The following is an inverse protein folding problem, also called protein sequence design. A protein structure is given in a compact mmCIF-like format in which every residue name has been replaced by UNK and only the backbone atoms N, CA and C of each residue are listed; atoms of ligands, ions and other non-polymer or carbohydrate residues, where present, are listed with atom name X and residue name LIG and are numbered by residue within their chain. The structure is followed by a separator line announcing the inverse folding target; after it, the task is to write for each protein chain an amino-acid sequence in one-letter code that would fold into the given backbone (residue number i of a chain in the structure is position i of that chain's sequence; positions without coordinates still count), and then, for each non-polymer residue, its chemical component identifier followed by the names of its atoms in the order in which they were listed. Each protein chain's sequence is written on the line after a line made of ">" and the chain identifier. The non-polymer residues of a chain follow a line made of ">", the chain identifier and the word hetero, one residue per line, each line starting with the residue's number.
data_IF_967726876023
#
_entry.id   IF_967726876023
#
_cell.length_a   1.000
_cell.length_b   1.000
_cell.length_c   1.000
_cell.angle_alpha   90.00
_cell.angle_beta   90.00
_cell.angle_gamma   90.00
#
_symmetry.space_group_name_H-M   'P 1'
#
loop_
_entity.id
_entity.type
_entity.pdbx_description
1 polymer ?
#
# COMPACT_ATOMS: atom_id res chain seq x y z
N UNK A 1 26.85 16.58 19.00
CA UNK A 1 25.21 16.83 18.76
C UNK A 1 24.65 16.07 19.82
N UNK A 2 23.98 16.50 20.76
CA UNK A 2 23.40 14.84 21.72
C UNK A 2 22.21 14.25 20.61
N UNK A 3 22.59 12.60 20.88
CA UNK A 3 21.26 12.39 19.70
C UNK A 3 20.09 12.09 20.50
N UNK A 4 18.88 13.73 20.14
CA UNK A 4 17.65 13.49 20.29
C UNK A 4 16.62 11.71 20.26
N UNK A 5 16.51 11.67 21.43
CA UNK A 5 15.59 10.47 21.03
C UNK A 5 14.22 10.76 19.84
N UNK A 6 13.96 9.93 19.34
CA UNK A 6 13.01 10.02 17.71
C UNK A 6 12.03 8.76 18.58
N UNK A 7 10.84 9.03 18.97
CA UNK A 7 9.61 8.38 19.15
C UNK A 7 9.08 8.11 18.07
N UNK A 8 9.47 6.75 17.25
CA UNK A 8 9.07 6.04 16.29
C UNK A 8 7.61 5.37 16.14
N UNK A 9 6.46 5.16 15.53
CA UNK A 9 5.59 4.42 16.06
C UNK A 9 6.27 2.97 15.50
N UNK A 10 5.64 1.94 16.52
CA UNK A 10 5.49 0.45 16.11
C UNK A 10 4.80 -0.01 14.85
N UNK A 11 3.59 0.86 14.93
CA UNK A 11 3.02 0.63 13.70
C UNK A 11 2.18 1.90 13.41
N UNK A 12 1.39 2.31 12.33
CA UNK A 12 0.80 3.24 11.41
C UNK A 12 0.32 3.12 10.31
N UNK A 13 -1.52 3.45 10.75
CA UNK A 13 -2.29 2.89 9.27
C UNK A 13 -2.90 4.52 9.76
N UNK A 14 -2.62 5.00 8.26
CA UNK A 14 -3.61 5.76 7.30
C UNK A 14 -4.98 5.45 6.70
N UNK A 15 -6.03 6.20 7.12
CA UNK A 15 -7.58 6.06 6.69
C UNK A 15 -7.99 7.36 6.50
N UNK A 16 -8.28 7.44 4.80
CA UNK A 16 -9.31 8.48 4.60
C UNK A 16 -10.53 8.31 4.25
N UNK A 17 -11.06 9.62 4.19
CA UNK A 17 -12.88 8.89 3.21
C UNK A 17 -13.13 9.91 2.57
N UNK A 18 -13.16 9.58 1.68
CA UNK A 18 -13.39 10.04 0.02
C UNK A 18 -14.79 9.73 -0.51
N UNK A 19 -15.14 10.44 -1.63
CA UNK A 19 -16.60 10.47 -1.81
C UNK A 19 -17.00 8.84 -2.64
N UNK A 20 -18.19 8.55 -2.38
CA UNK A 20 -18.66 7.12 -2.83
C UNK A 20 -18.60 7.22 -4.30
N UNK A 21 -17.67 5.60 -4.87
CA UNK A 21 -16.93 5.61 -5.59
C UNK A 21 -17.96 5.25 -6.86
N UNK A 22 -18.53 6.21 -7.36
CA UNK A 22 -19.64 6.42 -8.20
C UNK A 22 -18.67 6.26 -9.58
N UNK A 23 -19.24 5.68 -10.79
CA UNK A 23 -18.60 5.99 -12.23
C UNK A 23 -17.13 6.17 -12.29
N UNK A 24 -16.07 5.52 -11.87
CA UNK A 24 -14.89 5.81 -11.81
C UNK A 24 -14.45 4.60 -12.68
N UNK A 25 -12.87 4.96 -13.24
CA UNK A 25 -12.25 4.01 -14.21
C UNK A 25 -11.39 2.45 -13.13
N UNK A 26 -11.14 1.65 -13.46
CA UNK A 26 -10.80 0.85 -12.73
C UNK A 26 -8.92 1.16 -12.04
N UNK A 27 -8.30 2.47 -12.87
CA UNK A 27 -7.30 2.33 -12.60
C UNK A 27 -7.78 4.02 -11.54
N UNK A 28 -8.98 5.01 -11.59
CA UNK A 28 -9.16 6.20 -10.79
C UNK A 28 -9.60 4.66 -9.40
N UNK A 29 -10.34 3.77 -9.13
CA UNK A 29 -10.84 2.76 -8.65
C UNK A 29 -9.18 2.81 -7.31
N UNK A 30 -8.28 2.31 -7.92
CA UNK A 30 -6.72 1.69 -7.39
C UNK A 30 -5.85 3.03 -6.78
N UNK A 31 -6.24 4.07 -8.05
CA UNK A 31 -5.59 5.35 -6.69
C UNK A 31 -6.44 5.61 -5.93
N UNK A 32 -8.00 5.99 -5.85
CA UNK A 32 -8.90 6.32 -4.54
C UNK A 32 -8.31 5.58 -3.52
N UNK A 33 -8.24 3.83 -3.45
CA UNK A 33 -7.76 2.72 -2.75
C UNK A 33 -6.63 3.29 -1.98
N UNK A 34 -5.39 3.32 -3.13
CA UNK A 34 -3.95 4.03 -2.43
C UNK A 34 -4.38 5.39 -1.69
N UNK A 35 -4.74 6.05 -1.95
CA UNK A 35 -5.00 7.35 -1.07
C UNK A 35 -5.90 6.91 -0.21
N UNK A 36 -6.99 6.34 0.29
CA UNK A 36 -7.62 5.97 1.57
C UNK A 36 -6.78 5.64 2.51
N UNK A 37 -5.95 4.25 2.09
CA UNK A 37 -5.15 3.55 2.59
C UNK A 37 -3.54 4.14 3.02
N UNK A 38 -3.44 5.93 2.74
CA UNK A 38 -1.94 6.08 2.75
C UNK A 38 -0.87 5.83 1.81
N UNK A 39 -1.20 4.96 1.04
CA UNK A 39 0.01 3.98 0.28
C UNK A 39 0.35 5.34 -0.78
N UNK A 40 -0.45 6.43 -1.25
CA UNK A 40 -0.51 7.62 -1.99
C UNK A 40 -0.70 8.84 -1.42
N UNK A 41 -0.14 10.13 -1.27
CA UNK A 41 -0.77 11.57 -0.99
C UNK A 41 -1.32 11.95 -1.76
N UNK A 42 -2.29 12.75 -1.11
CA UNK A 42 -2.62 13.90 -2.04
C UNK A 42 -1.85 14.93 -2.74
N UNK A 43 -1.71 14.93 -3.84
CA UNK A 43 -0.48 15.97 -4.86
C UNK A 43 0.11 15.34 -5.01
N UNK A 44 0.66 13.56 -4.66
CA UNK A 44 1.65 12.65 -5.44
C UNK A 44 1.73 13.05 -7.00
N UNK A 45 2.30 13.50 -7.82
CA UNK A 45 2.47 12.87 -9.14
C UNK A 45 3.15 11.52 -9.61
N UNK A 46 4.20 11.36 -8.79
CA UNK A 46 4.50 10.08 -8.88
C UNK A 46 3.98 8.45 -8.27
N UNK A 47 3.17 8.17 -8.83
CA UNK A 47 1.88 7.75 -8.51
C UNK A 47 2.15 6.08 -8.96
N UNK A 48 3.25 5.32 -9.16
CA UNK A 48 3.77 4.20 -9.72
C UNK A 48 3.58 3.21 -8.75
N UNK A 49 2.83 3.13 -7.43
CA UNK A 49 2.24 2.55 -6.10
C UNK A 49 1.29 1.48 -6.84
N UNK A 50 0.26 2.53 -7.49
CA UNK A 50 -1.27 1.98 -8.43
C UNK A 50 -0.81 1.33 -9.12
N UNK A 51 0.07 1.42 -10.13
CA UNK A 51 0.50 0.28 -11.20
C UNK A 51 0.91 -0.45 -10.98
N UNK A 52 1.99 -0.98 -9.87
CA UNK A 52 2.59 -1.60 -8.98
C UNK A 52 1.19 -2.61 -8.76
N UNK A 53 0.53 -2.29 -7.80
CA UNK A 53 -0.57 -3.07 -6.68
C UNK A 53 -1.34 -3.41 -7.85
N UNK A 54 -1.93 -2.35 -9.02
CA UNK A 54 -2.73 -3.05 -10.41
C UNK A 54 -2.15 -4.37 -10.49
N UNK A 55 -0.97 -4.72 -11.02
CA UNK A 55 -0.29 -5.61 -12.27
C UNK A 55 -0.25 -6.49 -10.79
N UNK A 56 0.56 -6.76 -10.01
CA UNK A 56 -0.30 -7.99 -9.16
C UNK A 56 -1.09 -8.43 -8.34
N UNK A 57 -2.34 -7.41 -8.65
CA UNK A 57 -3.42 -8.02 -8.80
C UNK A 57 -4.18 -8.31 -10.15
N UNK A 58 -3.65 -8.28 -11.12
CA UNK A 58 -4.26 -8.49 -12.10
C UNK A 58 -3.23 -9.84 -12.44
N UNK A 59 -2.26 -10.03 -12.51
CA UNK A 59 -1.30 -11.42 -12.75
C UNK A 59 -1.52 -12.62 -12.10
N UNK A 60 -2.08 -12.24 -10.37
CA UNK A 60 -1.73 -13.64 -9.61
C UNK A 60 -1.12 -14.11 -9.65
N UNK A 61 0.28 -14.08 -10.14
CA UNK A 61 1.22 -15.31 -10.12
C UNK A 61 2.53 -14.36 -9.13
N UNK A 62 3.56 -14.82 -8.73
CA UNK A 62 4.46 -14.39 -7.84
C UNK A 62 5.48 -14.16 -9.15
N UNK A 63 5.95 -12.44 -8.57
CA UNK A 63 6.73 -12.08 -9.33
C UNK A 63 8.04 -11.03 -8.79
N UNK A 64 9.20 -11.40 -9.43
CA UNK A 64 10.45 -10.35 -8.95
C UNK A 64 10.19 -9.19 -9.10
N UNK A 65 10.96 -8.38 -8.29
CA UNK A 65 10.62 -6.42 -8.83
C UNK A 65 11.28 -6.01 -10.09
N UNK A 66 11.96 -6.92 -10.63
CA UNK A 66 12.06 -6.74 -12.26
C UNK A 66 11.26 -6.75 -13.23
N UNK A 67 10.65 -8.24 -13.02
CA UNK A 67 9.63 -8.28 -14.00
C UNK A 67 8.38 -7.45 -13.49
N UNK A 68 8.28 -7.06 -12.66
CA UNK A 68 6.94 -6.27 -12.09
C UNK A 68 7.38 -4.68 -12.42
N UNK A 69 8.72 -3.84 -12.44
CA UNK A 69 9.05 -2.70 -13.01
C UNK A 69 9.19 -2.96 -14.51
N UNK A 70 9.12 -4.11 -15.52
CA UNK A 70 9.09 -4.21 -16.65
C UNK A 70 7.55 -4.13 -16.90
N UNK A 71 6.93 -4.60 -16.37
CA UNK A 71 5.17 -4.90 -16.49
C UNK A 71 4.68 -3.53 -16.25
N UNK A 72 5.15 -2.52 -14.98
CA UNK A 72 4.75 -1.04 -14.91
C UNK A 72 5.44 -0.39 -16.47
N UNK A 73 6.41 -0.45 -16.76
CA UNK A 73 6.92 0.17 -18.12
C UNK A 73 6.04 -0.10 -19.24
N UNK A 74 5.81 -1.60 -19.58
CA UNK A 74 4.76 -1.85 -20.63
C UNK A 74 3.40 -1.30 -20.19
N UNK A 75 2.77 -1.61 -19.46
CA UNK A 75 1.33 -0.81 -19.21
C UNK A 75 1.56 0.51 -19.18
N UNK A 76 2.71 1.44 -18.32
CA UNK A 76 2.34 2.83 -18.84
C UNK A 76 2.61 3.66 -20.29
N UNK A 77 3.17 2.86 -20.99
CA UNK A 77 3.46 3.06 -22.49
C UNK A 77 2.57 2.41 -23.16
N UNK A 78 1.56 1.58 -22.89
CA UNK A 78 -0.09 1.43 -23.34
C UNK A 78 -0.53 2.66 -23.29
N UNK A 79 -0.80 2.83 -22.08
CA UNK A 79 -1.93 3.98 -21.56
C UNK A 79 -1.19 5.34 -21.93
N UNK A 80 0.04 5.54 -22.16
CA UNK A 80 0.21 6.78 -22.22
C UNK A 80 0.98 7.67 -21.54
N UNK A 81 0.72 7.09 -20.30
CA UNK A 81 1.01 7.34 -19.29
C UNK A 81 2.74 7.79 -18.65
N UNK A 82 3.23 9.07 -18.05
CA UNK A 82 4.40 9.43 -17.72
C UNK A 82 5.16 8.58 -17.34
N UNK A 83 6.32 8.07 -17.36
CA UNK A 83 7.20 6.91 -16.77
C UNK A 83 7.88 7.58 -15.55
N UNK A 84 7.46 8.48 -14.79
CA UNK A 84 8.07 8.80 -13.68
C UNK A 84 7.35 7.46 -12.43
N UNK A 85 8.73 7.22 -11.49
CA UNK A 85 9.04 7.02 -10.46
C UNK A 85 8.81 5.26 -10.52
N UNK A 86 9.13 5.14 -12.15
CA UNK A 86 9.69 3.63 -12.51
C UNK A 86 11.14 3.15 -12.13
N UNK A 87 12.06 4.06 -11.31
CA UNK A 87 12.86 3.18 -11.34
C UNK A 87 13.02 1.99 -9.99
N UNK A 88 13.96 1.02 -10.16
CA UNK A 88 13.82 -0.56 -9.69
C UNK A 88 14.22 0.15 -7.66
N UNK A 89 14.48 0.83 -7.59
CA UNK A 89 15.12 1.37 -5.66
C UNK A 89 13.46 2.26 -5.78
N UNK A 90 12.64 2.32 -6.24
CA UNK A 90 11.23 2.75 -6.36
C UNK A 90 10.57 1.40 -6.31
N UNK A 91 10.34 1.06 -7.24
CA UNK A 91 9.97 -0.25 -7.05
C UNK A 91 9.97 -1.17 -6.10
N UNK A 92 11.18 -1.79 -5.63
CA UNK A 92 11.60 -2.35 -4.31
C UNK A 92 10.75 -1.35 -2.73
N UNK A 93 10.99 -0.24 -2.53
CA UNK A 93 10.31 0.48 -1.60
C UNK A 93 8.69 0.48 -1.96
N UNK A 94 8.18 0.73 -3.12
CA UNK A 94 6.50 0.53 -2.99
C UNK A 94 5.96 -0.84 -2.51
N UNK A 95 6.61 -2.33 -3.21
CA UNK A 95 6.63 -3.34 -3.08
C UNK A 95 6.25 -3.71 -1.23
N UNK A 96 7.86 -2.84 -0.75
CA UNK A 96 7.68 -3.10 0.87
C UNK A 96 6.49 -2.41 1.62
N UNK A 97 5.95 -1.41 0.79
CA UNK A 97 4.90 -0.59 1.84
C UNK A 97 3.84 -1.23 1.18
N UNK A 98 3.51 -1.98 0.08
CA UNK A 98 2.38 -3.15 0.23
C UNK A 98 2.46 -3.77 1.16
N UNK A 99 3.74 -4.43 1.11
CA UNK A 99 3.97 -5.53 2.45
C UNK A 99 3.50 -5.31 4.01
N UNK A 100 4.18 -4.14 4.03
CA UNK A 100 4.02 -3.59 5.27
C UNK A 100 2.75 -3.56 5.85
N UNK A 101 1.79 -3.02 4.52
CA UNK A 101 0.09 -2.88 5.27
C UNK A 101 -0.65 -4.06 4.68
N UNK A 102 0.39 -5.29 4.60
CA UNK A 102 -0.57 -7.15 4.42
C UNK A 102 -1.70 -6.60 3.20
N UNK A 103 -1.48 -6.18 1.75
CA UNK A 103 -1.71 -6.29 0.83
C UNK A 103 -0.95 -7.80 -0.54
N UNK A 104 0.27 -7.21 0.26
CA UNK A 104 1.65 -7.78 -0.54
C UNK A 104 2.14 -9.04 0.29
N UNK A 105 2.17 -10.25 0.06
CA UNK A 105 3.37 -11.06 0.25
C UNK A 105 4.66 -11.30 -0.07
N UNK A 106 5.47 -11.82 0.44
CA UNK A 106 6.84 -12.47 -0.11
C UNK A 106 7.02 -13.42 -0.21
N UNK A 107 7.01 -14.23 -1.58
CA UNK A 107 7.48 -15.69 -1.46
C UNK A 107 8.58 -16.39 -2.14
N UNK A 108 9.46 -16.47 -1.29
CA UNK A 108 11.15 -16.80 -1.93
C UNK A 108 11.86 -15.32 -2.45
N UNK A 109 12.00 -14.90 -3.16
CA UNK A 109 12.14 -13.34 -3.88
C UNK A 109 11.83 -12.62 -4.53
N UNK A 110 10.44 -13.56 -4.91
CA UNK A 110 9.15 -12.80 -5.45
C UNK A 110 8.42 -12.46 -4.53
N UNK A 111 6.67 -11.50 -5.48
CA UNK A 111 5.82 -10.89 -4.51
C UNK A 111 4.68 -11.43 -5.22
N UNK A 112 3.38 -11.19 -4.34
CA UNK A 112 1.68 -11.56 -5.16
C UNK A 112 1.41 -11.00 -3.51
N UNK A 113 0.09 -10.99 -4.29
CA UNK A 113 -1.05 -10.72 -3.24
C UNK A 113 -1.08 -11.91 -2.53
N UNK A 114 -1.38 -10.74 -0.60
CA UNK A 114 -1.24 -12.12 0.21
C UNK A 114 -2.02 -13.21 -0.18
N UNK A 115 -1.93 -14.38 0.02
CA UNK A 115 -2.20 -15.42 -0.11
C UNK A 115 -3.46 -15.07 -1.83
N UNK A 116 -3.25 -14.91 -2.73
CA UNK A 116 -3.90 -14.27 -3.17
C UNK A 116 -5.02 -14.36 -3.92
N UNK A 117 -5.63 -13.75 -2.32
CA UNK A 117 -7.03 -13.10 -1.47
C UNK A 117 -7.53 -12.34 -2.29
N UNK A 118 -8.86 -11.72 -2.17
CA UNK A 118 -9.39 -10.47 -2.62
C UNK A 118 -9.09 -9.38 -1.86
N UNK A 119 -9.13 -8.26 -2.36
CA UNK A 119 -8.37 -7.10 -1.36
C UNK A 119 -9.52 -6.48 -0.41
N UNK A 120 -11.12 -7.04 -0.82
CA UNK A 120 -12.02 -6.59 0.44
C UNK A 120 -11.69 -7.64 1.93
N UNK A 121 -11.24 -9.18 1.32
CA UNK A 121 -11.11 -9.42 2.47
C UNK A 121 -9.75 -9.44 3.27
N UNK A 122 -9.14 -9.66 2.51
CA UNK A 122 -7.32 -8.58 3.27
C UNK A 122 -7.39 -7.37 4.20
N UNK A 123 -8.10 -6.38 3.34
CA UNK A 123 -8.54 -5.37 4.54
C UNK A 123 -9.08 -5.52 5.45
N UNK A 124 -10.51 -6.38 5.59
CA UNK A 124 -11.29 -6.56 6.63
C UNK A 124 -10.67 -8.02 7.40
N UNK A 125 -9.82 -8.64 6.98
CA UNK A 125 -9.04 -9.57 8.16
C UNK A 125 -7.91 -9.17 9.04
N UNK A 126 -7.08 -8.80 8.09
CA UNK A 126 -5.61 -7.81 7.99
C UNK A 126 -5.47 -7.00 8.46
N UNK A 127 -5.78 -5.54 7.67
CA UNK A 127 -6.35 -4.82 8.29
C UNK A 127 -7.14 -3.89 9.60
N UNK A 128 -8.51 -4.38 9.01
CA UNK A 128 -9.45 -3.87 9.79
C UNK A 128 -9.55 -4.52 11.70
N UNK A 129 -9.55 -6.18 11.31
CA UNK A 129 -9.69 -6.70 12.51
C UNK A 129 -8.52 -6.94 13.68
N UNK A 130 -7.40 -6.68 12.60
CA UNK A 130 -6.12 -6.85 13.57
C UNK A 130 -5.03 -5.67 13.26
N UNK A 131 -5.02 -5.40 12.08
CA UNK A 131 -3.95 -3.87 12.35
C UNK A 131 -4.43 -2.92 13.04
N UNK A 132 -5.56 -2.57 12.61
CA UNK A 132 -6.51 -1.49 13.67
C UNK A 132 -6.84 -1.83 14.84
N UNK A 133 -7.32 -2.45 14.90
CA UNK A 133 -7.69 -3.08 15.76
C UNK A 133 -6.69 -3.05 17.54
N UNK A 134 -5.31 -3.56 16.93
CA UNK A 134 -3.85 -3.29 17.99
C UNK A 134 -3.72 -2.06 17.79
N UNK A 135 -3.81 -1.06 17.08
CA UNK A 135 -3.28 0.44 16.87
C UNK A 135 -5.02 1.47 18.32
N UNK A 136 -5.89 0.83 18.04
CA UNK A 136 -6.89 1.66 18.75
C UNK A 136 -6.66 0.82 20.31
N UNK A 137 -6.53 -0.08 20.93
CA UNK A 137 -6.22 -1.11 21.88
C UNK A 137 -5.08 -0.17 22.65
N UNK A 138 -3.56 0.22 22.12
CA UNK A 138 -2.45 0.80 22.00
C UNK A 138 -2.92 2.03 22.75
N UNK A 139 -3.51 2.77 22.04
CA UNK A 139 -4.24 4.54 22.22
C UNK A 139 -5.13 4.53 23.67
N UNK A 140 -6.18 3.74 23.35
CA UNK A 140 -6.76 3.14 24.94
C UNK A 140 -6.27 3.04 25.71
N UNK A 141 -4.97 1.97 25.85
CA UNK A 141 -3.93 2.01 27.15
C UNK A 141 -3.80 3.27 27.56
N UNK A 142 -3.01 4.21 26.34
CA UNK A 142 -2.49 5.41 27.15
C UNK A 142 -3.49 6.46 27.85
N UNK A 143 -4.47 6.70 26.99
CA UNK A 143 -5.83 7.13 27.33
C UNK A 143 -5.89 6.77 29.37
N UNK A 144 -6.45 5.55 29.31
CA UNK A 144 -6.17 5.31 30.82
C UNK A 144 -5.42 5.61 31.58
N UNK A 145 -4.16 5.41 30.80
CA UNK A 145 -3.10 5.76 32.23
C UNK A 145 -2.99 7.41 32.49
N UNK A 146 -3.54 7.97 31.53
CA UNK A 146 -3.72 9.74 31.70
C UNK A 146 -4.82 9.98 32.57
N UNK A 147 -5.79 8.97 32.60
CA UNK A 147 -6.81 9.64 33.45
C UNK A 147 -6.95 8.96 34.86
N UNK A 148 -5.83 7.77 34.88
CA UNK A 148 -5.80 7.79 36.35
C UNK A 148 -5.17 8.56 37.73
#
# INVERSE_FOLDING_TARGET
>A
MTKISKDTPLAELTLRKYEKPYTMSRRDLMRKICLSTGLLQPGDSRDSIVDIFQILIETKTEMSCEEIQEAVIAKRKEEKLPLNGIAASNIRRQVKRLRDIYFVEKVRNNYRIQENEQLSVLFTEKIEKFYLAGIIARVKEYLQELEK
#
